data_IF_578770416408
#
_entry.id   IF_578770416408
#
_cell.length_a   1.000
_cell.length_b   1.000
_cell.length_c   1.000
_cell.angle_alpha   90.00
_cell.angle_beta   90.00
_cell.angle_gamma   90.00
#
_symmetry.space_group_name_H-M   'P 1'
#
loop_
_entity.id
_entity.type
_entity.pdbx_description
1 polymer ?
#
# COMPACT_ATOMS: atom_id res chain seq x y z
N UNK A 1 -18.08 18.73 16.54
CA UNK A 1 -17.56 19.19 15.13
C UNK A 1 -17.05 17.87 14.59
N UNK A 2 -17.27 16.54 14.50
CA UNK A 2 -16.92 15.17 13.96
C UNK A 2 -15.36 16.05 12.55
N UNK A 3 -14.08 16.01 13.27
CA UNK A 3 -13.14 16.70 12.39
C UNK A 3 -13.05 15.15 11.11
N UNK A 4 -12.59 15.63 9.67
CA UNK A 4 -13.00 14.91 8.52
C UNK A 4 -11.98 14.19 8.57
N UNK A 5 -12.29 12.53 8.20
CA UNK A 5 -11.32 11.41 8.32
C UNK A 5 -10.16 11.88 7.24
N UNK A 6 -9.20 11.41 7.96
CA UNK A 6 -7.56 11.67 7.21
C UNK A 6 -7.82 10.24 5.85
N UNK A 7 -7.83 10.63 4.48
CA UNK A 7 -7.69 9.36 3.79
C UNK A 7 -5.98 9.79 3.25
N UNK A 8 -5.44 9.03 3.65
CA UNK A 8 -3.84 8.10 2.66
C UNK A 8 -3.50 7.39 1.86
N UNK A 9 -2.94 7.73 1.39
CA UNK A 9 -2.37 6.76 0.11
C UNK A 9 -0.93 6.17 0.45
N UNK A 10 -1.21 4.76 0.64
CA UNK A 10 0.28 4.63 0.97
C UNK A 10 0.50 2.93 -0.04
N UNK A 11 1.65 3.22 -0.31
CA UNK A 11 2.93 2.15 -1.49
C UNK A 11 3.56 1.71 -0.59
N UNK A 12 3.44 0.22 -0.25
CA UNK A 12 4.60 -0.45 0.09
C UNK A 12 4.63 -2.03 -1.02
N UNK A 13 5.76 -2.37 -0.81
CA UNK A 13 6.14 -3.28 -2.13
C UNK A 13 6.75 -4.59 -1.74
N UNK A 14 7.33 -4.27 -0.31
CA UNK A 14 8.21 -4.93 0.74
C UNK A 14 7.90 -5.14 2.26
N UNK A 15 8.18 -5.99 2.87
CA UNK A 15 7.85 -6.58 4.04
C UNK A 15 8.39 -5.40 5.22
N UNK A 16 9.45 -4.35 4.82
CA UNK A 16 10.46 -3.35 5.55
C UNK A 16 9.85 -2.30 5.29
N UNK A 17 9.08 -2.11 4.20
CA UNK A 17 8.28 -0.99 3.90
C UNK A 17 6.62 -0.19 4.06
N UNK A 18 6.23 -2.26 4.47
CA UNK A 18 4.62 -2.25 5.17
C UNK A 18 5.04 -1.76 6.66
N UNK A 19 6.19 -2.78 7.27
CA UNK A 19 6.02 -2.05 8.57
C UNK A 19 6.65 -0.64 8.94
N UNK A 20 7.29 0.18 8.00
CA UNK A 20 7.50 1.72 8.23
C UNK A 20 6.15 2.51 7.78
N UNK A 21 5.28 1.68 7.44
CA UNK A 21 3.79 2.53 6.96
C UNK A 21 3.52 2.04 7.75
N UNK A 22 2.88 1.23 8.77
CA UNK A 22 1.98 0.85 9.55
C UNK A 22 2.55 1.94 10.75
N UNK A 23 3.61 2.11 10.70
CA UNK A 23 4.23 2.81 12.56
C UNK A 23 4.04 3.85 11.62
N UNK A 24 4.05 5.10 10.60
CA UNK A 24 3.82 6.25 10.31
C UNK A 24 2.15 6.46 10.41
N UNK A 25 1.35 5.41 10.35
CA UNK A 25 -0.21 5.82 10.29
C UNK A 25 -0.61 5.16 11.42
N UNK A 26 -0.04 5.01 12.48
CA UNK A 26 -0.02 4.57 13.79
C UNK A 26 0.17 5.79 14.47
N UNK A 27 1.26 6.87 14.65
CA UNK A 27 1.53 7.74 14.67
C UNK A 27 0.86 8.75 14.32
N UNK A 28 0.46 9.24 13.17
CA UNK A 28 -0.26 9.80 12.96
C UNK A 28 -1.77 9.63 13.56
N UNK A 29 -2.55 8.95 13.67
CA UNK A 29 -3.48 8.71 14.23
C UNK A 29 -3.69 8.80 15.77
N UNK A 30 -2.23 8.96 16.08
CA UNK A 30 -1.80 9.16 17.83
C UNK A 30 -1.87 10.78 18.28
N UNK A 31 -1.29 11.09 16.80
CA UNK A 31 -0.62 12.83 17.01
C UNK A 31 -2.07 13.62 16.55
N UNK A 32 -2.77 13.43 15.41
CA UNK A 32 -4.10 13.75 15.13
C UNK A 32 -5.88 13.38 15.91
N UNK A 33 -5.46 12.79 16.57
CA UNK A 33 -6.57 11.83 17.27
C UNK A 33 -8.03 11.87 15.91
N UNK A 34 -7.42 11.61 14.62
CA UNK A 34 -8.74 11.44 13.56
C UNK A 34 -8.64 10.26 13.35
N UNK A 35 -9.53 9.56 13.02
CA UNK A 35 -9.99 8.48 11.70
C UNK A 35 -8.38 8.22 10.45
N UNK A 36 -8.18 7.26 10.49
CA UNK A 36 -7.10 7.17 9.41
C UNK A 36 -7.77 6.43 8.49
N UNK A 37 -8.31 6.57 6.98
CA UNK A 37 -8.44 5.74 6.33
C UNK A 37 -7.10 5.65 5.33
N UNK A 38 -6.97 4.06 4.36
CA UNK A 38 -6.00 4.12 3.93
C UNK A 38 -6.77 3.12 2.50
N UNK A 39 -5.94 3.67 1.37
CA UNK A 39 -5.95 3.10 -0.07
C UNK A 39 -4.66 2.99 -0.48
N UNK A 40 -4.73 2.11 -1.45
CA UNK A 40 -3.02 1.69 -1.89
C UNK A 40 -2.74 0.16 -1.89
N UNK A 41 -1.67 0.17 -1.76
CA UNK A 41 -0.88 -1.40 -1.60
C UNK A 41 0.02 -1.42 -0.50
N UNK A 42 -0.50 -2.40 0.28
CA UNK A 42 0.56 -2.99 1.40
C UNK A 42 0.61 -4.35 1.78
N UNK A 43 1.57 -5.05 2.77
CA UNK A 43 1.48 -6.25 3.33
C UNK A 43 0.12 -6.32 4.22
N UNK A 44 0.53 -7.19 5.48
CA UNK A 44 -0.04 -7.90 6.42
C UNK A 44 -0.23 -6.24 7.36
N UNK A 45 0.90 -5.85 7.44
CA UNK A 45 1.00 -4.87 8.47
C UNK A 45 0.35 -3.74 8.25
N UNK A 46 -0.05 -2.90 7.51
CA UNK A 46 -1.10 -2.00 6.52
C UNK A 46 -2.45 -3.18 6.50
N UNK A 47 -2.52 -4.06 5.98
CA UNK A 47 -3.98 -4.41 6.29
C UNK A 47 -4.42 -4.31 7.81
N UNK A 48 -3.69 -5.05 8.83
CA UNK A 48 -3.89 -4.87 10.00
C UNK A 48 -4.55 -3.33 10.25
N UNK A 49 -4.30 -2.34 9.82
CA UNK A 49 -4.53 -1.02 10.13
C UNK A 49 -5.95 -0.48 9.05
N UNK A 50 -6.43 -1.43 8.34
CA UNK A 50 -7.44 -1.23 8.06
C UNK A 50 -7.22 -0.81 6.25
N UNK A 51 -6.01 -1.00 5.89
CA UNK A 51 -5.66 -1.04 4.08
C UNK A 51 -6.49 -2.13 3.61
N UNK A 52 -7.14 -1.82 2.65
CA UNK A 52 -8.38 -3.06 1.78
C UNK A 52 -6.82 -3.20 0.62
N UNK A 53 -5.96 -4.06 0.24
CA UNK A 53 -5.40 -3.89 -0.72
C UNK A 53 -5.90 -4.66 -1.79
N UNK A 54 -5.85 -4.37 -3.05
CA UNK A 54 -6.64 -4.98 -4.13
C UNK A 54 -5.31 -6.48 -4.68
N UNK A 55 -4.69 -6.55 -4.04
CA UNK A 55 -3.19 -7.55 -4.28
C UNK A 55 -3.23 -8.10 -3.51
N UNK A 56 -2.97 -9.66 -3.11
CA UNK A 56 -2.13 -10.21 -2.07
C UNK A 56 -0.75 -9.95 -1.96
N UNK A 57 0.29 -9.38 -0.85
CA UNK A 57 1.12 -9.11 -0.73
C UNK A 57 2.13 -10.56 -1.50
N UNK A 58 1.55 -12.05 -1.07
CA UNK A 58 2.11 -13.34 -1.25
C UNK A 58 2.11 -13.45 -2.86
N UNK A 59 1.46 -12.69 -3.69
CA UNK A 59 0.98 -12.73 -4.64
C UNK A 59 2.02 -12.06 -5.54
N UNK A 60 2.33 -10.82 -4.99
CA UNK A 60 3.30 -9.98 -5.73
C UNK A 60 4.68 -10.18 -5.29
N UNK A 61 4.83 -11.06 -4.71
CA UNK A 61 6.30 -11.97 -4.55
C UNK A 61 6.46 -12.57 -5.62
N UNK A 62 7.07 -12.06 -6.73
CA UNK A 62 7.45 -11.80 -7.94
C UNK A 62 8.95 -11.96 -7.37
N UNK A 63 9.41 -13.39 -7.51
CA UNK A 63 10.82 -13.76 -7.10
C UNK A 63 11.96 -12.68 -8.04
N UNK A 64 12.41 -12.00 -7.19
CA UNK A 64 13.29 -10.87 -7.64
C UNK A 64 12.47 -10.24 -8.53
N UNK A 65 13.58 -9.00 -9.31
CA UNK A 65 13.89 -7.75 -9.92
C UNK A 65 13.29 -8.03 -11.56
N UNK A 66 14.18 -9.93 -11.90
CA UNK A 66 13.86 -10.67 -12.82
C UNK A 66 12.36 -10.41 -13.23
N UNK A 67 11.39 -10.98 -12.88
CA UNK A 67 10.19 -11.13 -13.01
C UNK A 67 9.16 -9.54 -13.34
N UNK A 68 9.70 -8.86 -12.42
CA UNK A 68 9.43 -7.13 -12.79
C UNK A 68 9.63 -7.00 -14.30
N UNK A 69 10.99 -7.13 -14.35
CA UNK A 69 11.78 -7.12 -16.16
C UNK A 69 10.84 -8.34 -17.41
N UNK A 70 10.25 -8.74 -16.68
CA UNK A 70 9.97 -10.12 -17.80
C UNK A 70 8.02 -9.49 -17.67
N UNK A 71 7.41 -9.12 -17.31
CA UNK A 71 6.28 -8.40 -17.27
C UNK A 71 6.05 -7.04 -17.74
N UNK A 72 7.49 -6.52 -17.49
CA UNK A 72 7.33 -5.05 -17.84
C UNK A 72 6.89 -4.58 -19.26
N UNK A 73 7.28 -5.37 -19.86
CA UNK A 73 6.71 -4.96 -21.90
C UNK A 73 5.12 -5.62 -21.44
N UNK A 74 4.70 -6.20 -21.02
CA UNK A 74 3.22 -6.15 -20.62
C UNK A 74 2.22 -4.81 -20.28
N UNK A 75 3.00 -4.91 -18.88
CA UNK A 75 2.57 -3.28 -18.23
C UNK A 75 2.26 -2.54 -18.76
N UNK A 76 3.35 -2.30 -19.92
CA UNK A 76 3.84 -0.77 -20.85
C UNK A 76 2.94 -0.84 -21.93
N UNK A 77 2.62 -1.74 -22.53
CA UNK A 77 1.43 -2.36 -23.22
C UNK A 77 -0.13 -1.75 -23.02
N UNK A 78 -0.41 -2.03 -21.92
CA UNK A 78 -1.17 -1.96 -21.01
C UNK A 78 -2.05 -0.21 -20.59
N UNK A 79 -0.68 0.67 -20.76
CA UNK A 79 -0.52 2.17 -20.42
C UNK A 79 -1.02 2.72 -21.62
N UNK A 80 -1.24 2.70 -23.12
CA UNK A 80 -1.39 3.07 -24.02
C UNK A 80 -2.88 2.84 -24.55
N UNK A 81 -3.68 2.09 -23.46
CA UNK A 81 -5.36 1.73 -23.18
C UNK A 81 -5.76 2.68 -22.96
N UNK A 82 -5.43 3.36 -21.76
CA UNK A 82 -5.82 4.39 -20.61
C UNK A 82 -5.52 5.78 -21.75
#
# INVERSE_FOLDING_TARGET
MVEKALKIAIVAGEESGDLLGADIVRSLRQITGREVRLVGLGGRHLGELGLVSPFDAGEIALMGFSAVLSDLPRLIRRIGQL
#
